data_IF_742166334507
#
_entry.id   IF_742166334507
#
_cell.length_a   1.000
_cell.length_b   1.000
_cell.length_c   1.000
_cell.angle_alpha   90.00
_cell.angle_beta   90.00
_cell.angle_gamma   90.00
#
_symmetry.space_group_name_H-M   'P 1'
#
loop_
_entity.id
_entity.type
_entity.pdbx_description
1 polymer ?
#
# COMPACT_ATOMS: atom_id res chain seq x y z
N UNK A 1 -9.29 17.90 -10.01
CA UNK A 1 -8.71 17.11 -9.47
C UNK A 1 -7.38 17.34 -9.29
N UNK A 2 -6.39 17.19 -8.01
CA UNK A 2 -5.00 17.96 -7.97
C UNK A 2 -4.79 16.58 -7.04
N UNK A 3 -3.49 16.01 -7.43
CA UNK A 3 -3.02 15.00 -6.68
C UNK A 3 -1.38 14.73 -7.22
N UNK A 4 -0.83 14.59 -5.99
CA UNK A 4 0.55 14.30 -6.03
C UNK A 4 1.25 13.15 -6.77
N UNK A 5 1.61 13.52 -8.41
CA UNK A 5 2.08 12.41 -9.26
C UNK A 5 3.55 11.32 -8.70
N UNK A 6 4.34 12.34 -7.05
CA UNK A 6 5.21 11.35 -6.47
C UNK A 6 4.51 10.15 -5.72
N UNK A 7 3.34 10.20 -5.17
CA UNK A 7 2.74 8.87 -4.50
C UNK A 7 1.53 8.10 -5.19
N UNK A 8 0.76 9.11 -6.31
CA UNK A 8 -0.21 8.59 -6.87
C UNK A 8 -0.57 9.00 -8.00
N UNK A 9 -0.90 7.83 -9.06
CA UNK A 9 -0.86 8.27 -10.57
C UNK A 9 -2.57 7.92 -11.19
N UNK A 10 -3.10 8.76 -11.86
CA UNK A 10 -4.31 8.73 -12.59
C UNK A 10 -4.38 7.21 -13.33
N UNK A 11 -5.44 6.82 -13.01
CA UNK A 11 -5.73 5.29 -13.64
C UNK A 11 -6.86 5.27 -14.32
N UNK A 12 -8.38 5.49 -14.31
CA UNK A 12 -9.44 5.69 -14.50
C UNK A 12 -10.59 6.66 -14.06
N UNK A 13 -10.98 7.63 -14.92
CA UNK A 13 -12.69 7.48 -14.29
C UNK A 13 -14.21 6.93 -14.59
N UNK A 14 -14.85 7.17 -14.49
CA UNK A 14 -16.49 6.87 -14.74
C UNK A 14 -16.74 7.76 -15.98
N UNK A 15 -16.51 8.81 -15.81
CA UNK A 15 -16.28 9.51 -16.84
C UNK A 15 -14.59 10.17 -17.39
N UNK A 16 -14.75 10.37 -18.66
CA UNK A 16 -13.54 10.21 -19.40
C UNK A 16 -13.04 11.88 -18.94
N UNK A 17 -12.22 12.19 -18.46
CA UNK A 17 -11.43 13.50 -18.55
C UNK A 17 -10.93 14.44 -19.79
N UNK A 18 -11.33 15.29 -19.72
CA UNK A 18 -10.38 16.71 -20.96
C UNK A 18 -9.32 15.93 -21.33
N UNK A 19 -8.78 16.29 -22.68
CA UNK A 19 -7.55 16.12 -23.42
C UNK A 19 -6.13 17.24 -22.54
N UNK A 20 -5.42 16.49 -21.85
CA UNK A 20 -4.41 17.46 -21.17
C UNK A 20 -4.13 16.79 -19.80
N UNK A 21 -5.27 16.51 -19.18
CA UNK A 21 -5.49 15.33 -18.08
C UNK A 21 -4.26 14.56 -17.59
N UNK A 22 -3.35 14.22 -16.46
CA UNK A 22 -2.37 13.40 -16.02
C UNK A 22 -1.37 14.45 -15.07
N UNK A 23 -0.83 13.84 -14.85
CA UNK A 23 0.51 14.71 -14.14
C UNK A 23 0.17 15.25 -12.95
N UNK A 24 -0.49 14.94 -12.33
CA UNK A 24 -1.15 15.76 -10.79
C UNK A 24 -2.16 16.33 -11.23
N UNK A 25 -2.53 16.41 -12.47
CA UNK A 25 -4.00 17.28 -12.28
C UNK A 25 -5.20 16.25 -13.58
N UNK A 26 -6.13 16.06 -13.13
CA UNK A 26 -7.64 15.65 -13.95
C UNK A 26 -8.33 16.72 -13.79
N UNK A 27 -8.87 16.73 -15.13
CA UNK A 27 -10.11 18.17 -15.52
C UNK A 27 -10.89 17.99 -16.12
N UNK A 28 -12.08 18.36 -15.99
CA UNK A 28 -13.04 18.27 -16.36
C UNK A 28 -13.98 19.79 -16.50
N UNK A 29 -14.01 20.15 -18.01
CA UNK A 29 -14.43 21.18 -18.31
C UNK A 29 -16.26 21.74 -17.92
N UNK A 30 -16.51 20.24 -18.41
CA UNK A 30 -18.14 20.00 -17.80
C UNK A 30 -18.48 18.81 -18.11
N UNK A 31 -19.15 18.52 -16.70
CA UNK A 31 -19.74 17.52 -16.68
C UNK A 31 -21.19 17.30 -16.69
N UNK A 32 -21.78 18.33 -17.07
CA UNK A 32 -23.11 18.23 -17.94
C UNK A 32 -23.50 17.85 -19.32
N UNK A 33 -22.71 17.82 -19.79
CA UNK A 33 -22.54 17.11 -21.32
C UNK A 33 -22.25 15.22 -20.99
N UNK A 34 -21.89 14.94 -20.05
CA UNK A 34 -21.92 13.44 -19.59
C UNK A 34 -23.23 12.93 -18.53
N UNK A 35 -23.70 13.86 -17.77
CA UNK A 35 -24.48 13.31 -17.21
C UNK A 35 -26.01 14.37 -17.09
N UNK A 36 -26.25 15.01 -17.54
CA UNK A 36 -27.02 16.14 -17.82
C UNK A 36 -27.39 16.91 -16.40
N UNK A 37 -27.95 17.72 -17.26
CA UNK A 37 -28.38 18.89 -15.99
C UNK A 37 -28.72 18.98 -14.33
N UNK A 38 -28.20 19.07 -13.35
CA UNK A 38 -29.35 18.51 -12.01
C UNK A 38 -30.42 19.59 -12.00
N UNK A 39 -31.53 18.60 -11.78
CA UNK A 39 -32.69 19.30 -10.91
C UNK A 39 -31.92 19.35 -9.73
N UNK A 40 -33.61 20.61 -9.24
CA UNK A 40 -33.33 20.92 -7.74
C UNK A 40 -32.99 19.32 -6.19
N UNK A 41 -32.19 19.42 -5.66
CA UNK A 41 -31.60 18.26 -4.89
C UNK A 41 -31.62 17.22 -5.60
N UNK A 42 -30.90 17.01 -7.04
CA UNK A 42 -30.69 15.58 -7.93
C UNK A 42 -28.97 15.77 -7.63
N UNK A 43 -28.54 14.78 -7.43
CA UNK A 43 -27.10 14.40 -6.90
C UNK A 43 -26.12 13.81 -8.52
N UNK A 44 -24.84 14.25 -8.80
CA UNK A 44 -24.19 13.73 -9.66
C UNK A 44 -23.06 12.91 -8.57
N UNK A 45 -22.31 11.79 -9.39
CA UNK A 45 -21.53 10.93 -9.13
C UNK A 45 -20.04 10.95 -10.10
N UNK A 46 -19.18 11.09 -9.69
CA UNK A 46 -17.85 11.08 -10.30
C UNK A 46 -16.98 9.66 -9.63
N UNK A 47 -16.30 9.08 -10.02
CA UNK A 47 -15.69 7.60 -9.35
C UNK A 47 -14.37 7.81 -10.10
N UNK A 48 -13.47 8.59 -9.74
CA UNK A 48 -11.87 8.41 -9.98
C UNK A 48 -10.97 7.54 -9.17
N UNK A 49 -10.45 6.58 -10.11
CA UNK A 49 -9.46 5.48 -9.68
C UNK A 49 -7.69 6.10 -10.02
N UNK A 50 -7.43 5.91 -8.87
CA UNK A 50 -5.76 5.94 -8.75
C UNK A 50 -5.13 4.79 -8.42
N UNK A 51 -3.40 4.56 -9.11
CA UNK A 51 -2.86 3.91 -8.51
C UNK A 51 -2.00 4.80 -7.45
N UNK A 52 -1.56 3.70 -6.98
CA UNK A 52 -0.30 4.44 -5.48
C UNK A 52 0.93 3.33 -6.06
N UNK A 53 1.93 4.58 -6.22
CA UNK A 53 3.40 4.90 -6.63
C UNK A 53 4.33 4.61 -5.36
N UNK A 54 4.33 5.38 -4.48
CA UNK A 54 4.95 5.59 -3.04
C UNK A 54 4.21 5.55 -1.64
N UNK A 55 5.22 5.66 -0.75
CA UNK A 55 4.66 5.12 0.38
C UNK A 55 4.80 6.64 1.06
N UNK A 56 3.25 6.94 1.96
CA UNK A 56 3.01 8.38 2.15
C UNK A 56 3.37 8.46 4.06
N UNK A 57 4.09 7.35 4.63
CA UNK A 57 4.28 7.45 6.14
C UNK A 57 4.91 8.94 6.72
N UNK A 58 5.86 8.80 5.69
CA UNK A 58 7.40 9.94 6.68
C UNK A 58 6.84 11.49 5.97
N UNK A 59 5.70 11.85 5.40
CA UNK A 59 5.11 12.97 4.90
C UNK A 59 4.84 13.65 6.02
N UNK A 60 5.92 14.50 5.97
CA UNK A 60 5.26 16.39 6.96
C UNK A 60 4.00 16.65 6.65
N UNK A 61 2.92 16.88 7.10
CA UNK A 61 1.70 17.73 6.63
C UNK A 61 1.65 19.16 5.89
N UNK A 62 0.80 18.93 4.60
CA UNK A 62 0.90 20.06 3.45
C UNK A 62 -0.57 20.14 3.80
N UNK A 63 -0.51 22.05 4.12
CA UNK A 63 -1.72 22.49 3.41
C UNK A 63 -2.36 22.10 2.41
N UNK A 64 -3.77 22.57 2.21
CA UNK A 64 -5.00 22.18 2.65
C UNK A 64 -5.13 20.82 3.66
N UNK A 65 -4.44 20.02 3.59
CA UNK A 65 -4.55 18.81 3.96
C UNK A 65 -3.41 18.42 5.09
N UNK A 66 -3.68 18.45 6.77
CA UNK A 66 -3.14 18.22 7.49
C UNK A 66 -2.32 17.58 8.34
N UNK A 67 -2.69 16.61 7.99
CA UNK A 67 -2.00 14.91 8.26
C UNK A 67 -1.35 14.73 8.17
N UNK A 68 0.13 14.47 8.70
CA UNK A 68 1.05 13.92 8.52
C UNK A 68 1.07 12.77 8.11
N UNK A 69 1.86 11.98 7.09
CA UNK A 69 1.81 10.27 6.74
C UNK A 69 0.41 10.46 5.53
N UNK A 70 0.65 11.29 5.20
CA UNK A 70 -0.94 11.32 3.83
C UNK A 70 -0.39 12.17 2.50
N UNK A 71 -0.75 11.65 1.45
CA UNK A 71 -0.25 12.47 0.13
C UNK A 71 -1.82 12.97 0.24
N UNK A 72 -1.92 14.59 -0.17
CA UNK A 72 -3.41 15.11 -0.40
C UNK A 72 -3.97 14.93 -2.17
N UNK A 73 -5.35 14.41 -2.04
CA UNK A 73 -6.16 14.37 -3.15
C UNK A 73 -7.29 15.31 -3.15
N UNK A 74 -7.11 16.76 -4.12
CA UNK A 74 -7.61 17.93 -3.81
C UNK A 74 -9.11 18.32 -5.32
N UNK A 75 -10.04 18.09 -4.96
CA UNK A 75 -11.72 18.11 -6.22
C UNK A 75 -11.36 19.70 -5.99
N UNK A 76 -11.44 20.36 -6.92
CA UNK A 76 -11.87 22.41 -7.07
C UNK A 76 -12.88 22.44 -8.14
N UNK A 77 -14.00 22.90 -7.25
CA UNK A 77 -15.63 22.90 -8.39
C UNK A 77 -15.39 24.02 -8.56
N UNK A 78 -15.16 24.43 -9.94
CA UNK A 78 -15.07 26.06 -10.04
C UNK A 78 -16.38 26.13 -11.17
N UNK A 79 -17.12 27.41 -10.78
CA UNK A 79 -17.94 27.77 -11.96
C UNK A 79 -19.39 26.82 -12.13
N UNK A 80 -19.64 26.75 -11.08
CA UNK A 80 -21.63 26.59 -11.00
C UNK A 80 -22.13 26.90 -11.15
N UNK A 81 -23.30 27.05 -12.16
CA UNK A 81 -24.28 28.23 -12.49
C UNK A 81 -25.61 27.30 -12.55
N UNK A 82 -26.91 28.34 -11.98
CA UNK A 82 -27.90 27.83 -11.80
C UNK A 82 -28.76 28.33 -12.92
N UNK A 83 -29.57 27.91 -13.53
CA UNK A 83 -30.33 28.37 -14.18
C UNK A 83 -31.70 28.32 -14.09
N UNK A 84 -32.27 29.26 -13.24
CA UNK A 84 -34.12 29.29 -12.42
C UNK A 84 -35.10 28.97 -13.53
N UNK A 85 -35.18 29.43 -14.29
CA UNK A 85 -36.20 29.56 -15.03
C UNK A 85 -36.18 28.23 -16.69
N UNK A 86 -35.00 27.74 -16.43
CA UNK A 86 -34.73 26.33 -17.40
C UNK A 86 -34.37 26.77 -18.90
N UNK A 87 -34.09 25.89 -19.49
CA UNK A 87 -33.29 26.02 -20.99
C UNK A 87 -34.43 26.41 -22.27
N UNK A 88 -35.45 27.82 -22.01
CA UNK A 88 -36.04 28.50 -22.69
C UNK A 88 -34.86 29.66 -23.63
N UNK A 89 -34.07 29.56 -23.39
CA UNK A 89 -33.05 30.33 -24.20
C UNK A 89 -32.70 31.90 -23.76
N UNK A 90 -33.48 32.22 -22.73
CA UNK A 90 -33.31 34.02 -22.76
C UNK A 90 -32.54 33.90 -21.35
N UNK A 91 -31.10 34.30 -21.82
CA UNK A 91 -30.65 34.63 -20.99
C UNK A 91 -30.62 36.61 -20.25
N UNK A 92 -30.88 36.01 -18.59
CA UNK A 92 -30.68 37.15 -18.06
C UNK A 92 -30.61 37.18 -16.04
N UNK A 93 -30.97 36.18 -15.63
CA UNK A 93 -30.29 35.87 -13.96
C UNK A 93 -29.40 34.72 -13.91
N UNK A 94 -28.45 34.41 -14.75
CA UNK A 94 -27.36 33.55 -14.12
C UNK A 94 -26.06 33.89 -13.02
N UNK A 95 -27.04 33.51 -11.57
CA UNK A 95 -26.62 33.52 -10.50
C UNK A 95 -25.57 32.89 -10.78
N UNK A 96 -24.52 32.81 -10.61
CA UNK A 96 -23.11 32.26 -10.05
C UNK A 96 -23.46 31.77 -8.70
N UNK A 97 -23.59 30.45 -8.58
CA UNK A 97 -24.02 29.75 -7.45
C UNK A 97 -22.30 29.86 -6.28
N UNK A 98 -22.89 30.76 -5.29
CA UNK A 98 -21.88 31.11 -4.20
C UNK A 98 -21.15 29.87 -3.51
N UNK A 99 -20.76 29.25 -4.00
CA UNK A 99 -20.49 28.04 -3.31
C UNK A 99 -19.50 28.47 -2.09
N UNK A 100 -19.91 27.98 -0.89
CA UNK A 100 -19.73 27.96 0.26
C UNK A 100 -18.09 27.32 0.60
N UNK A 101 -17.59 26.27 -0.56
CA UNK A 101 -17.02 24.84 0.05
C UNK A 101 -16.67 24.48 -1.33
N UNK A 102 -15.94 25.35 -2.37
CA UNK A 102 -15.63 24.54 -3.80
C UNK A 102 -14.40 23.89 -3.46
N UNK A 103 -13.85 23.02 -2.71
CA UNK A 103 -12.57 22.56 -2.52
C UNK A 103 -12.78 21.66 -1.42
N UNK A 104 -12.88 19.79 -1.73
CA UNK A 104 -12.80 18.95 -0.69
C UNK A 104 -11.40 18.86 -0.88
N UNK A 105 -10.52 18.12 0.49
CA UNK A 105 -9.54 17.31 0.61
C UNK A 105 -9.80 15.70 0.83
N UNK A 106 -9.22 14.72 0.33
CA UNK A 106 -9.04 13.29 0.45
C UNK A 106 -7.96 13.44 1.20
N UNK A 107 -7.43 13.15 2.24
CA UNK A 107 -6.19 12.44 2.33
C UNK A 107 -6.25 11.15 2.30
N UNK A 108 -5.50 10.91 1.31
CA UNK A 108 -4.74 9.03 1.59
C UNK A 108 -3.61 9.11 2.36
N UNK A 109 -3.79 7.76 2.68
CA UNK A 109 -2.56 6.75 3.25
C UNK A 109 -2.32 6.24 2.30
N UNK A 110 -0.93 5.97 2.12
CA UNK A 110 -0.26 5.05 1.35
C UNK A 110 0.42 4.22 2.40
N UNK A 111 0.32 3.52 2.78
CA UNK A 111 1.25 2.62 3.20
C UNK A 111 1.31 1.92 2.02
N UNK A 112 2.18 1.71 1.63
CA UNK A 112 2.91 1.00 0.44
C UNK A 112 3.65 0.03 1.13
N UNK A 113 3.23 -1.03 1.19
CA UNK A 113 4.28 -2.48 1.50
C UNK A 113 4.84 -2.43 -0.23
N UNK A 114 5.54 -1.30 -0.26
CA UNK A 114 7.31 -1.76 -0.66
C UNK A 114 7.75 -2.65 -0.61
N UNK A 115 7.65 -3.47 0.41
CA UNK A 115 7.38 -4.85 1.10
C UNK A 115 7.18 -5.73 0.00
N UNK A 116 7.98 -6.20 -0.56
CA UNK A 116 8.59 -7.38 -1.38
C UNK A 116 7.46 -8.23 -0.94
N UNK A 117 6.30 -8.24 -1.79
CA UNK A 117 5.27 -9.41 -1.74
C UNK A 117 5.86 -10.95 -1.19
N UNK A 118 6.25 -11.26 -0.17
CA UNK A 118 5.91 -12.58 -0.12
C UNK A 118 5.31 -13.55 -0.17
N UNK A 119 4.99 -14.17 -1.22
CA UNK A 119 4.23 -15.72 -1.52
C UNK A 119 3.78 -16.37 -0.53
N UNK A 120 4.67 -16.87 0.36
CA UNK A 120 4.65 -17.65 1.54
C UNK A 120 6.25 -17.05 2.59
N UNK A 121 5.84 -17.29 3.65
CA UNK A 121 6.52 -17.50 4.77
C UNK A 121 6.18 -18.14 5.66
N UNK A 122 7.25 -19.07 6.85
CA UNK A 122 7.31 -20.01 7.87
C UNK A 122 8.70 -19.95 8.51
N UNK A 123 8.68 -20.18 9.56
CA UNK A 123 9.79 -20.60 10.57
C UNK A 123 9.23 -21.97 11.06
N UNK A 124 10.22 -22.78 11.15
CA UNK A 124 9.87 -24.50 11.42
C UNK A 124 11.03 -24.75 12.64
N UNK A 125 11.32 -25.22 14.12
CA UNK A 125 11.54 -25.73 14.96
C UNK A 125 11.79 -27.35 14.29
N UNK A 126 12.99 -27.18 14.43
CA UNK A 126 13.72 -28.60 13.91
C UNK A 126 14.84 -29.31 14.97
N UNK A 127 15.40 -30.10 14.78
CA UNK A 127 16.85 -30.90 15.68
C UNK A 127 18.05 -29.85 15.21
N UNK A 128 18.00 -29.29 14.53
CA UNK A 128 19.19 -28.86 13.74
C UNK A 128 19.38 -27.28 13.67
N UNK A 129 18.26 -26.58 14.21
CA UNK A 129 17.66 -25.28 14.29
C UNK A 129 16.90 -24.93 14.26
N UNK A 130 16.19 -23.52 13.69
CA UNK A 130 15.23 -23.26 12.71
C UNK A 130 15.41 -22.92 11.49
N UNK A 131 14.43 -23.77 10.84
CA UNK A 131 14.53 -23.59 9.52
C UNK A 131 13.43 -22.61 9.20
N UNK A 132 14.00 -21.63 8.33
CA UNK A 132 13.34 -20.15 7.66
C UNK A 132 12.87 -20.00 6.22
N UNK A 133 11.60 -20.19 5.87
CA UNK A 133 11.32 -20.50 4.77
C UNK A 133 10.59 -19.15 4.21
N UNK A 134 10.77 -18.63 2.64
CA UNK A 134 9.80 -17.49 2.25
C UNK A 134 9.86 -18.00 1.07
N UNK A 135 8.95 -17.32 -0.01
CA UNK A 135 8.60 -17.22 -1.36
C UNK A 135 8.46 -15.82 -1.74
N UNK A 136 8.90 -15.37 -3.03
CA UNK A 136 8.61 -14.27 -3.53
C UNK A 136 7.91 -13.98 -4.69
N UNK A 137 6.96 -13.05 -4.94
CA UNK A 137 5.82 -13.02 -5.90
C UNK A 137 7.05 -12.66 -7.02
N UNK A 138 7.71 -11.39 -7.28
CA UNK A 138 8.35 -10.63 -8.04
C UNK A 138 9.86 -10.29 -7.37
N UNK A 139 10.65 -10.50 -8.35
CA UNK A 139 12.44 -9.92 -8.01
C UNK A 139 12.57 -9.16 -8.72
N UNK A 140 11.85 -8.40 -9.76
CA UNK A 140 12.61 -7.50 -11.07
C UNK A 140 13.67 -6.47 -10.07
N UNK A 141 13.39 -5.63 -9.01
CA UNK A 141 14.56 -4.84 -8.18
C UNK A 141 15.25 -5.61 -6.94
N UNK A 142 15.04 -7.23 -6.89
CA UNK A 142 15.94 -7.83 -6.00
C UNK A 142 17.04 -8.12 -6.27
N UNK A 143 18.48 -8.02 -5.58
CA UNK A 143 19.44 -8.53 -5.46
C UNK A 143 19.68 -9.53 -4.94
N UNK A 144 19.14 -10.15 -3.24
CA UNK A 144 19.09 -11.04 -2.78
C UNK A 144 18.74 -10.05 -0.99
N UNK A 145 19.25 -11.42 -0.23
CA UNK A 145 18.67 -11.20 0.80
C UNK A 145 19.11 -11.58 2.04
N UNK A 146 19.23 -10.62 3.32
CA UNK A 146 19.82 -11.51 4.71
C UNK A 146 18.71 -11.59 6.00
N UNK A 147 19.26 -12.64 6.42
CA UNK A 147 18.01 -12.96 7.92
C UNK A 147 18.62 -12.50 9.02
N UNK A 148 17.74 -12.19 9.19
CA UNK A 148 18.01 -10.63 11.12
C UNK A 148 17.45 -12.08 11.96
N UNK A 149 17.65 -12.13 13.41
CA UNK A 149 17.16 -12.72 14.48
C UNK A 149 17.01 -11.65 15.18
N UNK A 150 16.06 -11.18 15.87
CA UNK A 150 15.72 -10.67 17.46
C UNK A 150 14.91 -11.12 18.03
N UNK A 151 15.84 -11.14 19.47
CA UNK A 151 15.51 -11.87 20.84
C UNK A 151 14.19 -10.70 21.57
N UNK A 152 13.71 -9.59 20.78
CA UNK A 152 12.82 -8.72 21.42
C UNK A 152 14.12 -7.26 22.31
N UNK A 153 15.06 -7.37 22.04
CA UNK A 153 16.28 -6.83 22.74
C UNK A 153 17.03 -6.08 21.34
N UNK A 154 17.94 -7.51 20.95
CA UNK A 154 18.86 -7.22 20.37
C UNK A 154 18.38 -7.85 18.83
N UNK A 155 19.01 -7.30 17.57
CA UNK A 155 18.90 -7.96 15.88
C UNK A 155 20.40 -8.23 15.38
N UNK A 156 20.56 -9.61 15.54
CA UNK A 156 21.41 -9.79 14.94
C UNK A 156 21.53 -10.45 13.31
N UNK A 157 22.19 -10.35 12.51
CA UNK A 157 22.49 -10.45 11.30
C UNK A 157 22.98 -12.19 11.64
N UNK A 158 21.84 -13.16 10.81
CA UNK A 158 22.06 -14.73 10.98
C UNK A 158 22.86 -15.17 9.95
N UNK A 159 22.50 -14.49 8.64
CA UNK A 159 22.96 -15.24 7.60
C UNK A 159 24.57 -14.36 6.98
N UNK A 160 25.59 -15.00 7.20
CA UNK A 160 26.89 -14.66 7.16
C UNK A 160 27.36 -14.27 5.63
N UNK A 161 26.28 -14.57 4.52
CA UNK A 161 26.86 -13.87 3.29
C UNK A 161 25.17 -14.01 2.47
N UNK A 162 24.84 -12.69 1.92
CA UNK A 162 23.73 -12.56 1.07
C UNK A 162 23.35 -13.94 0.19
N UNK A 163 22.03 -13.93 0.22
CA UNK A 163 21.15 -14.93 -0.12
C UNK A 163 20.73 -14.11 -1.63
N UNK A 164 21.57 -14.78 -2.86
CA UNK A 164 21.77 -14.15 -4.16
C UNK A 164 20.09 -14.61 -4.03
N UNK A 165 19.04 -13.54 -5.21
CA UNK A 165 17.64 -13.41 -5.26
C UNK A 165 18.02 -14.34 -6.64
N UNK A 166 17.05 -15.50 -6.70
CA UNK A 166 17.03 -16.52 -7.89
C UNK A 166 16.84 -15.94 -9.25
N UNK A 167 16.00 -15.11 -9.14
CA UNK A 167 14.54 -14.23 -10.39
C UNK A 167 15.62 -12.81 -10.19
N UNK A 168 16.44 -12.34 -9.62
CA UNK A 168 16.76 -11.19 -9.48
C UNK A 168 16.51 -10.35 -10.91
N UNK A 169 16.11 -8.93 -11.13
CA UNK A 169 15.99 -8.48 -12.32
C UNK A 169 14.81 -9.21 -13.10
N UNK A 170 13.93 -9.93 -12.92
CA UNK A 170 12.90 -11.04 -13.19
C UNK A 170 11.28 -10.34 -12.58
N UNK A 171 10.70 -9.97 -13.27
CA UNK A 171 8.96 -10.19 -13.29
C UNK A 171 8.60 -11.30 -12.19
N UNK A 172 9.54 -12.55 -12.20
CA UNK A 172 8.91 -13.39 -11.32
C UNK A 172 9.46 -13.34 -10.28
N UNK A 173 8.62 -14.84 -9.00
CA UNK A 173 9.38 -14.55 -8.16
C UNK A 173 10.26 -16.29 -7.63
N UNK A 174 10.50 -16.37 -6.61
CA UNK A 174 11.38 -17.45 -5.98
C UNK A 174 10.82 -17.67 -4.95
N UNK A 175 11.08 -19.42 -4.48
CA UNK A 175 11.25 -19.77 -3.07
C UNK A 175 12.17 -20.38 -2.57
N UNK A 176 12.96 -19.82 -1.28
CA UNK A 176 14.43 -19.94 -0.69
C UNK A 176 14.17 -20.41 0.67
N UNK A 177 15.24 -21.49 1.39
CA UNK A 177 15.14 -21.62 2.59
C UNK A 177 16.54 -21.22 3.21
N UNK A 178 16.36 -21.21 4.53
CA UNK A 178 17.85 -21.01 5.00
C UNK A 178 17.76 -21.21 6.61
N UNK A 179 18.38 -22.28 7.23
CA UNK A 179 18.77 -23.11 8.10
C UNK A 179 19.69 -21.62 9.19
N UNK A 180 18.81 -21.27 10.58
CA UNK A 180 19.54 -21.03 11.75
C UNK A 180 20.20 -22.26 12.84
N UNK A 181 21.08 -22.55 12.06
CA UNK A 181 21.98 -23.70 12.62
C UNK A 181 21.96 -23.12 14.04
N UNK A 182 22.07 -24.06 15.11
CA UNK A 182 22.02 -23.60 16.63
C UNK A 182 20.66 -22.83 16.91
N UNK A 183 20.10 -22.50 16.39
CA UNK A 183 18.82 -21.51 17.10
C UNK A 183 18.24 -22.47 17.56
N UNK A 184 17.87 -22.14 18.73
CA UNK A 184 16.28 -22.76 19.99
C UNK A 184 15.40 -21.55 19.79
N UNK A 185 14.13 -21.30 19.00
CA UNK A 185 13.30 -20.69 19.32
C UNK A 185 12.66 -20.10 20.59
N UNK A 186 13.08 -19.23 21.24
CA UNK A 186 11.92 -18.68 22.72
C UNK A 186 10.88 -17.69 21.91
N UNK A 187 9.96 -17.74 23.32
CA UNK A 187 9.09 -16.62 23.16
C UNK A 187 9.51 -15.20 22.59
N UNK A 188 9.07 -14.56 21.49
CA UNK A 188 9.15 -13.25 21.57
C UNK A 188 10.06 -13.20 20.39
N UNK A 189 11.05 -14.26 20.22
CA UNK A 189 12.12 -14.24 18.63
C UNK A 189 10.87 -13.86 17.58
N UNK A 190 12.15 -13.37 16.76
CA UNK A 190 11.29 -12.71 15.65
C UNK A 190 12.09 -12.65 14.13
N UNK A 191 11.99 -13.26 13.44
CA UNK A 191 12.87 -12.91 12.15
C UNK A 191 12.30 -12.21 11.25
N UNK A 192 13.16 -11.41 10.56
CA UNK A 192 12.91 -10.35 9.47
C UNK A 192 13.80 -10.63 8.46
N UNK A 193 13.21 -10.62 6.98
CA UNK A 193 14.21 -10.32 6.07
C UNK A 193 14.25 -9.01 5.56
N UNK A 194 15.60 -9.28 5.53
CA UNK A 194 16.47 -7.23 4.82
C UNK A 194 16.39 -8.03 3.35
N UNK A 195 15.69 -7.24 2.63
CA UNK A 195 15.82 -7.44 1.45
C UNK A 195 17.07 -6.04 0.49
N UNK A 196 17.71 -6.61 0.01
CA UNK A 196 18.65 -5.62 -1.01
C UNK A 196 18.13 -5.42 -2.32
N UNK A 197 17.87 -4.15 -2.62
CA UNK A 197 17.20 -4.21 -3.71
C UNK A 197 18.67 -3.37 -4.53
N UNK A 198 17.95 -3.47 -6.04
CA UNK A 198 19.22 -3.16 -7.31
C UNK A 198 19.65 -1.63 -7.42
N UNK A 199 19.13 -0.74 -6.68
CA UNK A 199 19.44 0.19 -6.19
C UNK A 199 20.50 0.58 -4.99
N UNK A 200 20.68 -0.42 -4.55
CA UNK A 200 21.67 -0.61 -3.40
C UNK A 200 20.70 -0.28 -2.05
N UNK A 201 19.57 0.24 -1.92
CA UNK A 201 18.64 0.65 -0.74
C UNK A 201 18.31 -0.77 -0.05
N UNK A 202 18.37 -0.95 0.93
CA UNK A 202 17.60 -2.26 1.78
C UNK A 202 16.39 -1.68 2.43
N UNK A 203 15.33 -3.01 2.44
CA UNK A 203 14.33 -3.32 3.23
C UNK A 203 13.68 -3.86 4.12
N UNK A 204 13.33 -3.78 5.16
CA UNK A 204 12.67 -5.12 5.79
C UNK A 204 11.32 -5.30 6.70
N UNK A 205 11.46 -6.79 6.17
CA UNK A 205 9.63 -7.46 6.51
C UNK A 205 9.95 -8.51 7.42
N UNK A 206 9.05 -9.05 8.50
CA UNK A 206 9.27 -10.10 9.31
C UNK A 206 8.17 -10.96 8.58
N UNK A 207 9.36 -12.15 8.70
CA UNK A 207 8.91 -13.46 8.47
C UNK A 207 7.97 -14.12 9.47
N UNK A 208 8.42 -13.82 10.52
CA UNK A 208 7.14 -14.59 11.27
C UNK A 208 7.67 -13.92 12.91
N UNK A 209 6.36 -14.79 13.55
CA UNK A 209 7.06 -14.28 14.86
C UNK A 209 7.04 -15.54 15.90
N UNK A 210 7.90 -16.10 16.95
CA UNK A 210 7.26 -17.38 18.02
C UNK A 210 6.46 -16.40 18.96
N UNK A 211 5.03 -16.47 18.19
CA UNK A 211 4.03 -16.05 19.03
C UNK A 211 3.68 -17.69 20.34
N UNK A 212 4.33 -17.75 21.38
CA UNK A 212 4.89 -19.16 22.54
C UNK A 212 3.40 -19.81 22.11
N UNK A 213 3.14 -20.98 22.08
CA UNK A 213 2.02 -21.45 22.02
C UNK A 213 1.77 -22.83 21.40
N UNK A 214 2.88 -23.75 21.58
CA UNK A 214 2.47 -24.96 21.57
C UNK A 214 2.11 -25.99 23.05
N UNK A 215 0.84 -25.82 23.06
CA UNK A 215 0.74 -26.60 24.21
C UNK A 215 0.98 -28.10 24.00
N UNK A 216 1.92 -28.73 24.48
CA UNK A 216 2.53 -30.03 24.64
C UNK A 216 1.42 -30.68 25.97
N UNK A 217 0.64 -31.39 25.39
CA UNK A 217 -0.34 -32.26 25.85
C UNK A 217 0.63 -33.45 26.44
N UNK A 218 1.00 -33.90 27.48
CA UNK A 218 1.27 -34.91 27.68
C UNK A 218 1.05 -36.40 27.51
N UNK A 219 1.43 -37.30 26.43
CA UNK A 219 1.15 -38.53 26.39
C UNK A 219 0.14 -39.23 27.54
N UNK A 220 -0.77 -39.09 28.07
CA UNK A 220 -1.03 -40.34 29.12
C UNK A 220 -1.08 -42.12 28.22
N UNK A 221 -0.37 -41.83 28.58
CA UNK A 221 -0.52 -43.77 28.19
C UNK A 221 -1.56 -44.47 29.75
N UNK A 222 -2.51 -44.86 29.80
CA UNK A 222 -3.17 -45.29 30.67
C UNK A 222 -2.70 -46.81 30.48
N UNK A 223 -2.42 -47.66 31.07
CA UNK A 223 -1.90 -48.86 31.02
C UNK A 223 -2.95 -49.91 31.39
N UNK A 224 -3.83 -50.53 30.46
CA UNK A 224 -4.58 -50.58 31.31
C UNK A 224 -4.36 -51.84 31.57
N UNK A 225 -4.33 -52.46 33.04
CA UNK A 225 -3.55 -53.35 33.90
C UNK A 225 -4.51 -54.31 34.26
N UNK A 226 -4.35 -55.77 33.60
CA UNK A 226 -5.12 -56.79 34.32
C UNK A 226 -6.95 -57.13 34.03
#
# INVERSE_FOLDING_TARGET
DRYSNAFIEYASASIAPDPGSGNGVVTWSDLTTALGDLAPQATASLVVTFTTLADTTLLTPVAPCTNGGHTPNIVDIDGAFADPDGDDGASDDVAVVKDGDDRDCAEVQILNPTGIQLASRSLTQTPDGVLVRWGTVNESDIVGFHIWRSNGIDAQRRSPQMIVAKAAGHSGGASYEWLDADATLQRGDVYVLEITKVDGSSERTVIDIMRGGMLYLPLIEVRTGS
#
